data_IF_367370370963
#
_entry.id   IF_367370370963
#
_cell.length_a   1.000
_cell.length_b   1.000
_cell.length_c   1.000
_cell.angle_alpha   90.00
_cell.angle_beta   90.00
_cell.angle_gamma   90.00
#
_symmetry.space_group_name_H-M   'P 1'
#
loop_
_entity.id
_entity.type
_entity.pdbx_description
1 polymer ?
#
# COMPACT_ATOMS: atom_id res chain seq x y z
N UNK A 1 15.93 28.43 13.29
CA UNK A 1 15.46 28.07 11.73
C UNK A 1 16.64 27.80 11.14
N UNK A 2 16.01 26.96 10.29
CA UNK A 2 16.84 26.22 9.40
C UNK A 2 17.36 27.15 8.35
N UNK A 3 18.96 26.83 8.11
CA UNK A 3 19.43 27.84 7.39
C UNK A 3 19.39 27.99 5.89
N UNK A 4 19.33 29.03 5.15
CA UNK A 4 18.55 29.38 3.71
C UNK A 4 18.91 28.02 2.88
N UNK A 5 20.36 27.74 2.95
CA UNK A 5 20.96 26.06 2.07
C UNK A 5 20.28 25.12 2.69
N UNK A 6 19.49 24.92 3.41
CA UNK A 6 18.85 23.41 3.92
C UNK A 6 18.22 23.05 3.28
N UNK A 7 17.97 21.67 3.06
CA UNK A 7 16.65 20.91 2.43
C UNK A 7 15.73 21.05 3.42
N UNK A 8 14.79 21.00 3.03
CA UNK A 8 13.22 20.91 4.42
C UNK A 8 12.66 19.75 3.88
N UNK A 9 12.61 18.89 4.79
CA UNK A 9 11.67 17.70 4.37
C UNK A 9 10.56 17.52 5.05
N UNK A 10 9.60 17.56 4.51
CA UNK A 10 7.93 16.81 5.33
C UNK A 10 7.76 16.00 4.86
N UNK A 11 7.69 15.18 6.11
CA UNK A 11 7.13 13.79 6.29
C UNK A 11 5.89 13.70 7.50
N UNK A 12 5.15 14.64 7.81
CA UNK A 12 3.90 15.06 8.71
C UNK A 12 2.69 14.18 8.20
N UNK A 13 3.03 13.28 7.53
CA UNK A 13 1.38 12.65 7.00
C UNK A 13 0.57 12.84 6.22
N UNK A 14 -0.27 12.67 6.44
CA UNK A 14 -2.08 12.51 5.14
C UNK A 14 -2.34 14.06 5.32
N UNK A 15 -2.79 14.39 5.96
CA UNK A 15 -2.93 15.64 6.82
C UNK A 15 -1.80 16.95 7.09
N UNK A 16 -0.85 16.62 6.47
CA UNK A 16 0.46 17.35 6.20
C UNK A 16 -0.08 18.77 6.37
N UNK A 17 -0.04 19.72 7.46
CA UNK A 17 0.26 21.22 7.60
C UNK A 17 1.13 22.15 6.82
N UNK A 18 2.41 21.26 6.39
CA UNK A 18 3.80 22.03 6.04
C UNK A 18 3.13 21.40 4.39
N UNK A 19 3.02 20.58 3.95
CA UNK A 19 2.09 21.01 2.40
C UNK A 19 1.05 21.79 1.98
N UNK A 20 -0.16 21.75 2.95
CA UNK A 20 -0.74 23.39 2.96
C UNK A 20 -0.56 24.25 2.63
N UNK A 21 0.76 24.78 3.98
CA UNK A 21 1.55 26.23 4.14
C UNK A 21 1.88 26.04 2.86
N UNK A 22 2.68 25.09 2.23
CA UNK A 22 3.27 25.47 0.79
C UNK A 22 2.71 25.47 -0.18
N UNK A 23 1.07 26.21 -0.16
CA UNK A 23 0.29 25.74 -1.33
C UNK A 23 -0.04 24.49 -1.95
N UNK A 24 0.27 23.28 -1.67
CA UNK A 24 0.43 22.01 -2.72
C UNK A 24 -0.75 21.68 -2.40
N UNK A 25 -1.62 21.82 -3.86
CA UNK A 25 -3.17 21.17 -3.97
C UNK A 25 -2.83 19.51 -4.26
N UNK A 26 -3.87 18.40 -3.71
CA UNK A 26 -3.44 16.83 -3.85
C UNK A 26 -4.93 16.92 -4.71
N UNK A 27 -4.58 16.23 -5.66
CA UNK A 27 -5.84 14.66 -6.44
C UNK A 27 -5.81 13.94 -5.12
N UNK A 28 -7.14 13.51 -4.76
CA UNK A 28 -7.73 12.20 -3.98
C UNK A 28 -9.04 12.01 -4.17
N UNK A 29 -9.10 10.79 -4.14
CA UNK A 29 -10.22 9.97 -4.46
C UNK A 29 -10.40 9.20 -2.94
N UNK A 30 -11.91 9.43 -2.33
CA UNK A 30 -12.16 8.43 -1.42
C UNK A 30 -12.76 6.89 -2.07
N UNK A 31 -12.19 6.03 -1.68
CA UNK A 31 -13.25 5.02 -2.07
C UNK A 31 -14.42 4.40 -1.12
N UNK A 32 -15.67 3.67 -1.84
CA UNK A 32 -16.43 3.61 -0.81
C UNK A 32 -16.00 2.08 0.13
N UNK A 33 -14.86 1.29 -0.32
CA UNK A 33 -14.51 0.53 0.31
C UNK A 33 -13.80 1.25 1.89
N UNK A 34 -13.99 0.75 3.26
CA UNK A 34 -12.61 0.45 4.13
C UNK A 34 -11.46 -0.90 4.28
N UNK A 35 -10.81 -0.23 5.17
CA UNK A 35 -9.94 -2.05 5.74
C UNK A 35 -10.32 -1.61 7.09
N UNK A 36 -10.44 -2.85 7.88
CA UNK A 36 -10.71 -3.27 8.66
C UNK A 36 -8.91 -3.51 8.98
N UNK A 37 -8.43 -3.63 10.56
CA UNK A 37 -7.32 -4.34 10.64
C UNK A 37 -7.37 -4.80 12.37
N UNK A 38 -6.73 -6.09 12.64
CA UNK A 38 -6.87 -6.51 13.79
C UNK A 38 -5.71 -7.79 13.86
N UNK A 39 -4.91 -7.69 15.32
CA UNK A 39 -4.30 -8.82 15.40
C UNK A 39 -5.49 -10.17 15.76
N UNK A 40 -4.70 -11.12 15.51
CA UNK A 40 -5.71 -12.74 15.65
C UNK A 40 -4.31 -13.68 15.88
N UNK A 41 -4.45 -14.46 16.75
CA UNK A 41 -3.93 -15.81 16.89
C UNK A 41 -4.63 -16.88 16.07
N UNK A 42 -4.10 -17.78 14.85
CA UNK A 42 -4.58 -18.38 13.94
C UNK A 42 -3.57 -19.70 13.71
N UNK A 43 -4.55 -20.90 13.75
CA UNK A 43 -4.34 -22.28 13.66
C UNK A 43 -4.13 -22.51 12.10
N UNK A 44 -3.77 -23.51 11.76
CA UNK A 44 -3.38 -24.45 10.44
C UNK A 44 -2.58 -23.85 9.24
N UNK A 45 -2.22 -22.77 9.42
CA UNK A 45 -1.54 -21.77 9.04
C UNK A 45 0.54 -21.69 9.50
N UNK A 46 1.35 -21.39 8.14
CA UNK A 46 2.52 -21.59 9.17
C UNK A 46 3.50 -20.01 9.15
N UNK A 47 3.81 -20.16 9.94
CA UNK A 47 3.95 -19.03 10.86
C UNK A 47 4.60 -17.57 10.50
N UNK A 48 5.11 -18.44 9.25
CA UNK A 48 5.85 -17.35 8.02
C UNK A 48 5.33 -17.11 6.69
N UNK A 49 4.06 -17.57 6.37
CA UNK A 49 3.52 -17.31 5.63
C UNK A 49 2.49 -15.74 5.39
N UNK A 50 2.46 -15.32 4.40
CA UNK A 50 1.72 -14.09 3.97
C UNK A 50 0.84 -14.91 3.15
N UNK A 51 -0.07 -14.47 3.02
CA UNK A 51 -1.71 -14.81 2.07
C UNK A 51 -2.49 -13.53 1.94
N UNK A 52 -2.48 -13.21 0.43
CA UNK A 52 -3.92 -12.30 0.40
C UNK A 52 -5.31 -12.99 -0.48
N UNK A 53 -6.07 -12.71 -0.20
CA UNK A 53 -7.09 -13.77 -0.30
C UNK A 53 -7.91 -12.28 -1.30
N UNK A 54 -8.19 -12.55 -2.73
CA UNK A 54 -9.17 -11.31 -3.39
C UNK A 54 -10.71 -11.94 -3.31
N UNK A 55 -11.69 -11.03 -2.76
CA UNK A 55 -12.91 -11.80 -2.13
C UNK A 55 -14.17 -10.57 -3.18
N UNK A 56 -15.09 -10.88 -3.48
CA UNK A 56 -16.39 -10.15 -4.19
C UNK A 56 -16.67 -8.83 -3.31
N UNK A 57 -16.48 -8.89 -1.87
CA UNK A 57 -16.16 -7.73 -1.02
C UNK A 57 -14.92 -6.47 -1.16
N UNK A 58 -13.98 -7.22 -1.15
CA UNK A 58 -12.86 -6.85 -1.20
C UNK A 58 -11.42 -7.66 -0.86
N UNK A 59 -10.24 -7.24 -1.11
CA UNK A 59 -9.10 -8.12 -0.42
C UNK A 59 -9.23 -8.54 0.96
N UNK A 60 -8.73 -9.62 1.47
CA UNK A 60 -7.89 -10.18 2.98
C UNK A 60 -6.80 -10.33 2.68
N UNK A 61 -5.60 -9.45 3.56
CA UNK A 61 -4.45 -10.16 3.82
C UNK A 61 -4.21 -10.89 5.29
N UNK A 62 -3.62 -11.62 5.19
CA UNK A 62 -2.72 -12.25 6.32
C UNK A 62 -1.43 -12.31 6.59
N UNK A 63 -1.21 -11.14 7.65
CA UNK A 63 0.26 -11.06 7.41
C UNK A 63 0.99 -11.89 8.96
N UNK A 64 2.07 -12.29 8.58
CA UNK A 64 2.55 -12.94 10.24
C UNK A 64 3.14 -11.77 10.51
N UNK A 65 3.35 -11.71 11.71
CA UNK A 65 3.56 -11.25 12.84
C UNK A 65 4.98 -11.49 13.71
N UNK A 66 5.04 -13.31 13.81
CA UNK A 66 5.77 -13.67 14.84
C UNK A 66 4.92 -15.40 15.41
N UNK A 67 5.75 -16.08 15.73
CA UNK A 67 4.76 -17.29 16.40
C UNK A 67 3.33 -17.85 15.37
N UNK A 68 2.46 -17.66 16.45
CA UNK A 68 1.07 -18.10 15.70
C UNK A 68 0.16 -16.76 15.85
N UNK A 69 1.03 -15.34 15.52
CA UNK A 69 0.12 -14.17 15.40
C UNK A 69 0.09 -14.00 14.38
N UNK A 70 -0.67 -12.82 14.04
CA UNK A 70 -0.83 -12.46 12.32
C UNK A 70 -1.59 -10.94 12.61
N UNK A 71 -1.10 -10.45 11.72
CA UNK A 71 -2.22 -8.99 11.33
C UNK A 71 -3.15 -9.44 9.80
N UNK A 72 -4.39 -9.05 10.17
CA UNK A 72 -5.57 -9.55 9.51
C UNK A 72 -5.51 -7.87 9.11
N UNK A 73 -5.40 -7.58 7.46
CA UNK A 73 -6.16 -6.75 6.56
C UNK A 73 -7.42 -6.85 5.46
N UNK A 74 -8.54 -6.66 6.42
CA UNK A 74 -9.40 -6.73 6.11
C UNK A 74 -10.19 -6.26 5.10
N UNK A 75 -10.48 -5.72 3.65
CA UNK A 75 -11.13 -4.39 3.08
C UNK A 75 -12.45 -5.09 2.80
N UNK A 76 -13.55 -4.15 2.76
CA UNK A 76 -14.65 -4.04 2.86
C UNK A 76 -15.58 -3.14 2.57
N UNK A 77 -17.05 -2.80 2.09
CA UNK A 77 -17.96 -1.59 2.65
C UNK A 77 -17.41 -0.67 3.51
N UNK A 78 -16.96 0.15 3.78
CA UNK A 78 -16.67 0.94 5.13
C UNK A 78 -17.83 0.74 6.20
N UNK A 79 -18.68 1.28 5.95
CA UNK A 79 -20.21 0.69 6.58
C UNK A 79 -19.85 -0.87 7.15
N UNK A 80 -19.54 -2.14 6.32
CA UNK A 80 -19.00 -3.20 7.13
C UNK A 80 -17.98 -3.68 8.23
N UNK A 81 -16.98 -2.65 7.68
CA UNK A 81 -15.47 -2.30 8.30
C UNK A 81 -16.08 -1.74 9.82
N UNK A 82 -17.02 -1.07 9.60
CA UNK A 82 -17.40 -0.77 11.13
C UNK A 82 -18.02 -1.35 12.07
N UNK A 83 -19.56 -1.55 10.78
CA UNK A 83 -20.21 -2.72 11.82
C UNK A 83 -19.56 -3.99 12.76
N UNK A 84 -18.35 -4.47 11.87
CA UNK A 84 -17.46 -5.47 12.24
C UNK A 84 -16.45 -5.33 13.56
N UNK A 85 -16.02 -3.93 13.65
CA UNK A 85 -15.35 -3.47 14.24
C UNK A 85 -15.45 -3.10 15.44
N UNK A 86 -16.67 -3.29 15.99
CA UNK A 86 -17.93 -2.93 17.13
C UNK A 86 -18.65 -4.76 17.73
N UNK A 87 -17.80 -5.91 16.48
CA UNK A 87 -18.77 -7.22 17.38
C UNK A 87 -18.01 -7.72 18.65
N UNK A 88 -18.34 -8.19 19.19
CA UNK A 88 -18.03 -8.47 20.46
C UNK A 88 -16.69 -9.65 20.27
N UNK A 89 -15.80 -10.39 20.66
CA UNK A 89 -14.32 -10.64 19.98
C UNK A 89 -15.03 -12.29 19.44
N UNK A 90 -15.80 -13.31 19.93
CA UNK A 90 -16.40 -14.17 19.35
C UNK A 90 -16.94 -14.08 18.22
N UNK A 91 -17.80 -13.20 18.00
CA UNK A 91 -18.72 -12.68 16.82
C UNK A 91 -18.14 -12.40 15.63
N UNK A 92 -16.65 -11.62 15.89
CA UNK A 92 -15.80 -10.88 15.01
C UNK A 92 -14.66 -12.40 14.58
N UNK A 93 -14.58 -13.20 15.59
CA UNK A 93 -13.69 -14.66 15.05
C UNK A 93 -14.64 -15.54 14.15
N UNK A 94 -15.95 -15.91 14.28
CA UNK A 94 -16.53 -16.62 13.83
C UNK A 94 -16.85 -15.89 12.40
N UNK A 95 -17.19 -14.31 11.60
CA UNK A 95 -16.84 -13.72 10.60
C UNK A 95 -15.69 -13.89 10.12
N UNK A 96 -14.75 -14.38 10.20
CA UNK A 96 -12.98 -13.84 10.02
C UNK A 96 -13.11 -15.39 9.90
N UNK A 97 -13.26 -16.55 10.40
CA UNK A 97 -13.32 -18.08 10.49
C UNK A 97 -14.28 -18.10 8.95
N UNK A 98 -15.59 -17.76 8.62
CA UNK A 98 -16.36 -18.34 7.91
C UNK A 98 -15.42 -17.19 6.29
N UNK A 99 -14.80 -16.59 6.61
CA UNK A 99 -13.75 -16.26 4.95
C UNK A 99 -12.13 -16.57 4.81
N UNK A 100 -11.66 -16.84 5.70
CA UNK A 100 -10.64 -17.81 6.02
C UNK A 100 -10.56 -19.17 5.21
N UNK A 101 -9.42 -19.69 4.47
CA UNK A 101 -9.55 -20.78 3.56
C UNK A 101 -9.45 -21.78 4.83
N UNK A 102 -10.01 -23.21 4.23
CA UNK A 102 -10.36 -24.35 4.78
C UNK A 102 -8.99 -24.67 5.82
N UNK A 103 -9.04 -24.85 6.78
CA UNK A 103 -8.41 -25.44 7.97
C UNK A 103 -7.21 -24.25 8.34
N UNK A 104 -7.83 -23.11 8.14
CA UNK A 104 -7.68 -22.04 9.31
C UNK A 104 -8.30 -21.87 9.65
N UNK A 105 -7.80 -21.25 11.10
CA UNK A 105 -9.00 -21.32 12.21
C UNK A 105 -8.75 -19.98 12.92
N UNK A 106 -9.45 -18.49 13.18
CA UNK A 106 -8.98 -18.15 14.00
C UNK A 106 -9.12 -18.22 15.77
N UNK A 107 -7.93 -18.22 16.20
CA UNK A 107 -8.48 -18.96 17.38
C UNK A 107 -8.33 -17.86 19.07
N UNK A 108 -8.04 -16.42 18.91
CA UNK A 108 -7.71 -15.32 19.74
C UNK A 108 -7.88 -14.17 19.08
N UNK A 109 -8.64 -12.97 19.21
CA UNK A 109 -8.32 -11.64 19.32
C UNK A 109 -7.48 -10.86 20.30
N UNK A 110 -6.15 -10.47 19.47
CA UNK A 110 -5.21 -9.72 20.56
C UNK A 110 -5.76 -8.16 20.91
N UNK A 111 -6.51 -8.14 19.74
CA UNK A 111 -6.17 -6.45 19.97
C UNK A 111 -8.34 -5.88 19.37
N UNK A 112 -8.41 -4.76 19.98
CA UNK A 112 -9.08 -4.38 19.44
C UNK A 112 -9.53 -3.80 17.69
N UNK A 113 -10.31 -4.55 16.82
CA UNK A 113 -10.51 -4.04 15.67
C UNK A 113 -10.75 -2.57 15.50
N UNK A 114 -9.83 -2.09 14.25
CA UNK A 114 -9.82 -1.10 13.99
C UNK A 114 -10.36 -0.43 12.45
N UNK A 115 -11.58 0.05 11.97
CA UNK A 115 -11.80 0.31 10.50
C UNK A 115 -11.57 1.72 10.28
N UNK A 116 -10.96 1.61 9.01
CA UNK A 116 -10.15 2.86 8.42
C UNK A 116 -10.82 3.37 7.30
N UNK A 117 -10.95 4.54 6.49
CA UNK A 117 -11.30 4.85 5.58
C UNK A 117 -9.93 4.42 4.28
N UNK A 118 -10.50 3.84 2.97
CA UNK A 118 -9.64 4.00 2.16
C UNK A 118 -9.62 4.87 1.25
N UNK A 119 -8.49 5.77 0.93
CA UNK A 119 -8.40 7.22 -0.08
C UNK A 119 -7.03 6.89 -0.65
N UNK A 120 -6.74 7.12 -1.69
CA UNK A 120 -5.91 7.37 -2.77
C UNK A 120 -5.70 9.06 -2.77
N UNK A 121 -4.42 9.32 -2.64
CA UNK A 121 -3.99 10.73 -2.46
C UNK A 121 -2.83 10.80 -3.29
N UNK A 122 -2.40 11.99 -4.30
CA UNK A 122 -1.57 12.19 -4.75
C UNK A 122 -1.00 13.80 -5.18
N UNK A 123 -0.23 14.33 -4.49
CA UNK A 123 0.42 15.94 -4.38
C UNK A 123 0.69 16.04 -5.86
N UNK A 124 -0.09 17.65 -6.47
CA UNK A 124 0.05 17.95 -7.70
C UNK A 124 1.97 17.78 -7.51
N UNK A 125 2.73 18.12 -7.14
CA UNK A 125 4.00 18.36 -6.91
C UNK A 125 4.81 18.22 -5.67
N UNK A 126 5.90 17.07 -5.66
CA UNK A 126 6.73 17.07 -4.09
C UNK A 126 7.48 17.13 -4.09
N UNK A 127 7.71 18.50 -4.59
CA UNK A 127 8.86 19.46 -4.23
C UNK A 127 8.33 21.00 -4.54
N UNK A 128 8.28 22.07 -3.71
CA UNK A 128 8.55 23.34 -3.94
C UNK A 128 9.85 23.94 -3.54
N UNK A 129 10.34 24.83 -4.07
CA UNK A 129 11.71 25.57 -3.67
C UNK A 129 12.71 24.68 -3.05
N UNK A 130 13.31 24.54 -1.78
CA UNK A 130 14.00 23.91 -1.38
C UNK A 130 13.52 22.56 -0.35
N UNK A 131 12.07 22.35 -0.57
CA UNK A 131 11.19 21.54 0.52
C UNK A 131 10.86 20.18 -0.28
N UNK A 132 10.69 19.18 0.27
CA UNK A 132 10.27 17.68 -0.52
C UNK A 132 9.16 17.28 0.46
N UNK A 133 8.26 16.97 -0.32
CA UNK A 133 7.21 15.73 0.57
C UNK A 133 7.69 14.28 0.51
N UNK A 134 7.55 13.65 1.33
CA UNK A 134 7.61 12.20 2.02
C UNK A 134 7.12 11.65 2.31
N UNK A 135 6.63 10.49 1.82
CA UNK A 135 5.53 9.72 2.50
C UNK A 135 4.29 10.26 2.25
N UNK A 136 3.47 9.68 3.37
CA UNK A 136 1.97 10.29 3.05
C UNK A 136 1.72 11.82 3.37
N UNK A 137 2.68 12.50 3.30
CA UNK A 137 2.65 13.60 3.19
C UNK A 137 2.60 14.53 1.33
N UNK A 138 2.82 13.35 0.45
CA UNK A 138 3.17 13.30 -0.40
C UNK A 138 2.22 12.61 -1.59
N UNK A 139 1.39 11.47 -0.93
CA UNK A 139 1.02 10.61 -1.44
C UNK A 139 0.43 9.37 -0.72
N UNK A 140 -1.18 8.55 -1.02
CA UNK A 140 -0.98 7.58 -0.73
C UNK A 140 -1.94 6.72 -1.46
N UNK A 141 -1.89 5.57 -1.47
CA UNK A 141 -2.39 4.50 -2.36
C UNK A 141 -3.28 3.52 -1.41
N UNK A 142 -4.14 2.69 -2.64
CA UNK A 142 -4.67 1.96 -1.83
C UNK A 142 -3.98 0.55 -1.32
N UNK A 143 -4.02 -0.17 0.00
CA UNK A 143 -3.83 -1.12 0.61
C UNK A 143 -3.18 -2.32 -0.02
N UNK A 144 -4.17 -2.55 -1.62
CA UNK A 144 -3.58 -3.79 -2.19
C UNK A 144 -2.39 -4.05 -2.69
N UNK A 145 -1.65 -4.95 -2.38
CA UNK A 145 -0.61 -5.39 -2.53
C UNK A 145 0.79 -4.79 -1.22
N UNK A 146 0.56 -4.20 -0.34
CA UNK A 146 0.90 -3.66 0.15
C UNK A 146 2.13 -2.16 -0.10
N UNK A 147 1.62 -1.69 -0.93
CA UNK A 147 2.25 -0.71 -1.33
C UNK A 147 2.59 0.80 -0.41
N UNK A 148 2.28 0.90 0.15
CA UNK A 148 2.36 2.14 0.74
C UNK A 148 3.67 2.32 1.66
N UNK A 149 4.03 1.15 2.29
CA UNK A 149 5.39 1.45 3.17
C UNK A 149 6.71 1.31 1.95
N UNK A 150 6.37 0.62 0.84
CA UNK A 150 7.29 0.61 -0.12
C UNK A 150 7.55 1.68 -1.08
N UNK A 151 6.27 2.13 -0.82
CA UNK A 151 6.75 3.90 -1.70
C UNK A 151 7.10 5.09 -0.69
N UNK A 152 6.93 4.89 0.53
CA UNK A 152 7.75 5.91 1.49
C UNK A 152 9.41 5.51 1.24
N UNK A 153 9.83 3.92 1.41
CA UNK A 153 10.87 4.08 1.66
C UNK A 153 11.66 4.04 -0.24
N UNK A 154 10.76 4.00 -1.05
CA UNK A 154 11.52 4.80 -2.42
C UNK A 154 11.54 6.07 -2.37
N UNK A 155 10.77 6.73 -1.62
CA UNK A 155 11.13 8.04 -1.70
C UNK A 155 12.21 8.48 -0.72
N UNK A 156 12.87 7.95 0.07
CA UNK A 156 13.61 7.90 0.78
C UNK A 156 15.02 7.48 -0.03
N UNK A 157 15.44 6.53 -0.38
CA UNK A 157 15.98 5.74 -1.45
C UNK A 157 16.47 6.98 -2.49
N UNK A 158 15.51 7.51 -3.23
CA UNK A 158 15.25 8.69 -4.08
C UNK A 158 15.55 9.87 -3.32
N UNK A 159 15.69 10.09 -2.72
CA UNK A 159 15.79 11.82 -1.71
C UNK A 159 17.67 11.47 -1.56
N UNK A 160 17.51 10.23 -0.99
CA UNK A 160 19.43 9.86 -0.44
C UNK A 160 19.94 10.27 -1.76
N UNK A 161 19.53 9.17 -2.80
CA UNK A 161 20.62 9.62 -3.78
C UNK A 161 20.73 11.00 -4.85
N UNK A 162 19.17 11.43 -4.85
CA UNK A 162 19.44 13.08 -4.83
C UNK A 162 20.52 14.06 -4.21
N UNK A 163 20.64 13.54 -2.92
CA UNK A 163 21.47 14.44 -2.41
C UNK A 163 22.86 13.49 -2.57
N UNK A 164 23.39 12.88 -2.64
CA UNK A 164 24.72 12.08 -3.19
C UNK A 164 25.20 12.81 -4.38
N UNK A 165 24.19 13.22 -5.20
CA UNK A 165 24.52 13.76 -6.69
C UNK A 165 24.40 15.13 -6.37
N UNK A 166 24.39 16.05 -5.49
CA UNK A 166 25.44 17.46 -4.27
C UNK A 166 24.37 17.93 -5.69
N UNK A 167 24.72 19.18 -5.16
CA UNK A 167 24.05 20.52 -6.19
C UNK A 167 22.97 21.08 -4.52
N UNK A 168 22.72 22.73 -5.38
CA UNK A 168 21.85 23.37 -4.08
C UNK A 168 20.65 22.61 -3.80
N UNK A 169 20.06 22.87 -2.12
CA UNK A 169 19.16 22.26 -2.01
C UNK A 169 18.00 22.71 -3.17
N UNK A 170 17.50 23.33 -3.42
CA UNK A 170 16.34 23.47 -4.51
C UNK A 170 16.80 22.80 -5.56
N UNK A 171 17.90 22.54 -6.11
CA UNK A 171 18.44 21.59 -7.28
C UNK A 171 17.92 20.40 -6.78
N UNK A 172 18.21 19.79 -5.59
CA UNK A 172 17.90 18.55 -5.11
C UNK A 172 16.42 18.23 -4.97
N UNK A 173 15.62 19.04 -4.59
CA UNK A 173 14.52 19.00 -4.39
C UNK A 173 13.68 18.70 -5.50
N UNK A 174 14.40 19.36 -6.63
CA UNK A 174 13.53 19.35 -7.56
C UNK A 174 13.59 17.96 -8.71
N UNK A 175 15.03 17.49 -8.52
CA UNK A 175 15.42 16.44 -8.81
C UNK A 175 14.37 15.25 -8.24
N UNK A 176 14.28 15.25 -6.78
CA UNK A 176 13.63 14.18 -6.57
C UNK A 176 11.98 14.22 -6.53
N UNK A 177 11.53 15.38 -6.63
CA UNK A 177 10.17 16.10 -7.16
C UNK A 177 9.76 15.41 -8.19
N UNK A 178 10.62 15.43 -9.48
CA UNK A 178 10.65 14.53 -10.84
C UNK A 178 10.32 13.78 -10.59
N UNK A 179 11.64 12.92 -10.66
CA UNK A 179 11.77 11.20 -10.78
C UNK A 179 10.12 10.10 -9.68
N UNK A 180 10.23 11.06 -8.12
CA UNK A 180 9.11 10.09 -7.44
C UNK A 180 8.24 10.41 -8.20
N UNK A 181 7.26 11.68 -8.61
CA UNK A 181 6.21 11.92 -9.23
C UNK A 181 5.87 10.89 -10.74
N UNK A 182 6.44 10.89 -11.74
CA UNK A 182 6.27 9.63 -12.49
C UNK A 182 5.88 8.19 -11.88
N UNK A 183 7.40 7.85 -10.90
CA UNK A 183 7.35 6.26 -10.51
C UNK A 183 5.73 6.14 -9.70
N UNK A 184 5.48 7.30 -8.85
CA UNK A 184 4.07 7.00 -7.92
C UNK A 184 2.45 7.04 -9.04
N UNK A 185 2.65 8.07 -9.88
CA UNK A 185 1.70 7.85 -10.82
C UNK A 185 1.45 6.69 -11.89
N UNK A 186 2.76 5.86 -12.02
CA UNK A 186 2.87 4.50 -12.41
C UNK A 186 2.19 3.55 -11.68
N UNK A 187 2.76 3.10 -10.11
CA UNK A 187 1.83 2.91 -9.38
C UNK A 187 0.38 2.58 -8.90
N UNK A 188 -0.14 3.98 -8.39
CA UNK A 188 -0.94 4.56 -8.29
C UNK A 188 -1.65 3.63 -9.87
N UNK A 189 -1.97 3.80 -10.92
CA UNK A 189 -2.30 3.85 -12.03
C UNK A 189 -2.71 2.02 -11.78
N UNK A 190 -1.68 1.47 -11.62
CA UNK A 190 -1.37 0.34 -11.35
C UNK A 190 -2.09 -0.58 -10.64
N UNK A 191 -2.04 -0.22 -9.74
CA UNK A 191 -2.91 -0.60 -8.07
C UNK A 191 -4.51 0.17 -8.15
N UNK A 192 -4.48 1.09 -8.56
CA UNK A 192 -5.98 1.04 -9.51
C UNK A 192 -6.58 0.46 -10.39
N UNK A 193 -5.93 0.12 -11.88
CA UNK A 193 -6.06 -0.72 -12.10
C UNK A 193 -6.46 -2.54 -11.86
N UNK A 194 -5.19 -2.89 -10.60
CA UNK A 194 -5.83 -3.65 -9.88
C UNK A 194 -6.88 -4.29 -9.47
N UNK A 195 -7.45 -3.10 -8.53
CA UNK A 195 -8.44 -2.98 -7.69
C UNK A 195 -9.62 -3.12 -8.55
N UNK A 196 -10.12 -2.12 -9.76
CA UNK A 196 -10.36 -2.38 -10.90
C UNK A 196 -11.17 -3.79 -11.27
N UNK A 197 -9.84 -4.75 -11.55
CA UNK A 197 -9.72 -5.66 -12.26
C UNK A 197 -10.74 -6.95 -11.41
N UNK A 198 -9.90 -6.54 -10.15
CA UNK A 198 -10.12 -8.15 -9.67
C UNK A 198 -11.53 -7.50 -8.63
N UNK A 199 -12.14 -6.81 -7.99
CA UNK A 199 -13.24 -5.98 -7.51
C UNK A 199 -14.62 -6.12 -8.78
N UNK A 200 -14.52 -6.24 -10.12
CA UNK A 200 -14.96 -6.52 -11.20
C UNK A 200 -15.90 -7.91 -11.07
N UNK A 201 -17.55 -7.63 -11.30
CA UNK A 201 -17.84 -9.17 -11.64
C UNK A 201 -18.81 -9.03 -12.54
N UNK A 202 -17.94 -8.57 -13.81
CA UNK A 202 -17.86 -8.43 -15.35
C UNK A 202 -17.44 -10.25 -15.63
N UNK A 203 -18.60 -11.10 -16.53
CA UNK A 203 -17.96 -12.25 -16.53
C UNK A 203 -16.92 -12.63 -17.68
N UNK A 204 -16.29 -11.40 -18.41
CA UNK A 204 -15.47 -11.58 -19.48
C UNK A 204 -14.18 -11.02 -18.37
N UNK A 205 -14.26 -10.20 -17.44
CA UNK A 205 -12.92 -9.65 -16.67
C UNK A 205 -12.58 -10.84 -15.74
N UNK A 206 -13.51 -11.51 -15.52
CA UNK A 206 -13.47 -12.89 -14.18
C UNK A 206 -12.47 -14.28 -15.38
N UNK A 207 -13.08 -14.03 -16.29
CA UNK A 207 -11.79 -15.09 -17.15
C UNK A 207 -10.66 -14.29 -17.58
N UNK A 208 -10.80 -13.49 -17.69
CA UNK A 208 -9.14 -12.99 -18.18
C UNK A 208 -8.44 -12.97 -16.99
N UNK A 209 -8.92 -12.81 -16.08
CA UNK A 209 -8.31 -13.12 -14.24
C UNK A 209 -7.67 -14.37 -14.26
N UNK A 210 -8.53 -15.05 -14.39
CA UNK A 210 -8.17 -16.78 -14.44
C UNK A 210 -6.67 -17.12 -15.32
N UNK A 211 -7.19 -16.68 -16.51
CA UNK A 211 -5.87 -16.45 -17.28
C UNK A 211 -4.59 -16.24 -16.47
N UNK A 212 -4.37 -14.35 -16.09
CA UNK A 212 -3.67 -13.98 -15.47
C UNK A 212 -2.70 -14.48 -14.65
N UNK A 213 -3.68 -15.09 -13.90
CA UNK A 213 -3.33 -16.09 -12.65
C UNK A 213 -2.92 -17.31 -12.92
N UNK A 214 -3.38 -17.95 -13.59
CA UNK A 214 -2.88 -19.28 -14.53
C UNK A 214 -1.11 -18.83 -14.75
N UNK A 215 -1.16 -18.17 -16.18
CA UNK A 215 0.14 -17.58 -16.33
C UNK A 215 1.20 -17.18 -15.17
N UNK A 216 0.81 -16.15 -14.06
CA UNK A 216 1.59 -16.21 -13.31
C UNK A 216 2.34 -17.74 -11.99
N UNK A 217 1.19 -18.70 -12.23
CA UNK A 217 1.25 -19.40 -11.53
C UNK A 217 2.35 -20.61 -12.22
N UNK A 218 2.08 -20.49 -13.46
CA UNK A 218 2.95 -21.62 -14.82
C UNK A 218 4.57 -20.76 -14.92
N UNK A 219 4.68 -19.40 -15.01
CA UNK A 219 5.94 -19.21 -14.78
C UNK A 219 6.45 -18.18 -14.14
N UNK A 220 7.64 -18.92 -13.74
CA UNK A 220 8.67 -18.53 -12.51
C UNK A 220 9.27 -17.00 -13.15
N UNK A 221 9.49 -16.47 -13.85
CA UNK A 221 9.95 -15.36 -15.01
C UNK A 221 9.14 -14.23 -14.47
N UNK A 222 7.60 -14.73 -14.99
CA UNK A 222 6.63 -13.48 -14.64
C UNK A 222 6.32 -13.28 -13.35
N UNK A 223 6.53 -14.27 -12.44
CA UNK A 223 6.34 -14.11 -10.90
C UNK A 223 7.54 -13.10 -10.71
N UNK A 224 8.60 -13.52 -10.55
CA UNK A 224 10.00 -12.88 -10.60
C UNK A 224 9.66 -11.28 -10.64
N UNK A 225 9.13 -11.18 -12.24
CA UNK A 225 9.11 -9.64 -12.61
C UNK A 225 7.79 -8.59 -11.85
N UNK A 226 6.81 -9.30 -11.92
CA UNK A 226 5.83 -9.03 -10.43
C UNK A 226 6.04 -8.33 -9.50
N UNK A 227 6.98 -9.59 -8.71
CA UNK A 227 7.42 -9.05 -7.28
C UNK A 227 8.78 -8.49 -7.22
N UNK A 228 9.64 -7.71 -8.20
CA UNK A 228 10.26 -6.80 -8.76
C UNK A 228 9.85 -5.79 -9.35
N UNK A 229 8.86 -5.74 -9.71
CA UNK A 229 7.32 -4.50 -9.74
C UNK A 229 7.08 -3.89 -8.59
N UNK A 230 6.58 -4.98 -7.74
CA UNK A 230 6.41 -4.69 -6.48
C UNK A 230 7.21 -4.03 -5.34
N UNK A 231 8.08 -4.41 -4.96
CA UNK A 231 9.36 -4.31 -4.41
C UNK A 231 10.25 -2.77 -4.65
N UNK A 232 10.68 -2.92 -6.30
CA UNK A 232 11.74 -1.96 -6.54
C UNK A 232 11.33 -0.86 -7.15
N UNK A 233 9.86 -1.29 -7.79
CA UNK A 233 9.00 -0.10 -8.95
C UNK A 233 9.23 -0.78 -10.24
N UNK A 234 7.96 -0.36 -11.02
CA UNK A 234 7.96 -0.62 -12.30
C UNK A 234 9.24 0.11 -13.39
N UNK A 235 9.91 1.56 -13.05
CA UNK A 235 10.97 1.89 -13.54
C UNK A 235 12.07 1.18 -13.40
N UNK A 236 12.09 0.07 -12.46
CA UNK A 236 13.75 -0.32 -12.13
C UNK A 236 13.75 -1.94 -12.53
N UNK A 237 12.47 -2.47 -13.26
CA UNK A 237 12.53 -3.78 -13.54
C UNK A 237 13.64 -4.08 -14.56
N UNK A 238 14.17 -3.28 -15.30
CA UNK A 238 15.31 -3.80 -15.94
C UNK A 238 17.11 -3.50 -15.44
N UNK A 239 16.76 -2.92 -14.43
CA UNK A 239 17.97 -2.79 -14.09
C UNK A 239 18.75 -4.18 -13.07
N UNK A 240 20.14 -4.91 -13.32
CA UNK A 240 20.60 -5.79 -12.31
C UNK A 240 20.83 -5.18 -11.74
N UNK A 241 20.43 -6.50 -9.99
CA UNK A 241 20.50 -6.31 -8.57
C UNK A 241 22.18 -5.65 -7.84
N UNK A 242 22.64 -4.88 -7.91
CA UNK A 242 24.10 -4.68 -7.48
C UNK A 242 24.37 -6.34 -6.42
N UNK A 243 25.36 -6.60 -6.92
CA UNK A 243 25.84 -7.95 -6.54
C UNK A 243 26.26 -7.46 -4.92
#
# INVERSE_FOLDING_TARGET
>A
IPSPDSLVIAADGPSSPTRESWGIHCWQHRYRQGCLTAKVILRGIQANQACELFRPEGPLAVLPLGSDQFQVVWSAPMQRCQDRSALPPSEFLDQLAGILPQGIDPDLLLDQPRAFPQQWMLAHRLSRGRGVLVGEAGHRCHPVGGQGLNLCWRDVDVLVTSVQKGGSAKRIAARYGRQRWIDLILVGAATDLLVRFFSNRNGLLVGLRQIALQLLKSSHRLRQLSLRAMTDGPMRIGRALPD
#
